data_IF_486878691191
#
_entry.id   IF_486878691191
#
_cell.length_a   1.000
_cell.length_b   1.000
_cell.length_c   1.000
_cell.angle_alpha   90.00
_cell.angle_beta   90.00
_cell.angle_gamma   90.00
#
_symmetry.space_group_name_H-M   'P 1'
#
loop_
_entity.id
_entity.type
_entity.pdbx_description
1 polymer ?
#
# COMPACT_ATOMS: atom_id res chain seq x y z
N UNK A 1 6.81 -17.25 -21.32
CA UNK A 1 6.57 -16.16 -20.53
C UNK A 1 7.51 -15.12 -20.05
N UNK A 2 7.42 -13.77 -20.10
CA UNK A 2 8.44 -12.47 -19.56
C UNK A 2 9.19 -12.66 -18.52
N UNK A 3 9.84 -13.51 -18.47
CA UNK A 3 10.94 -13.97 -17.39
C UNK A 3 11.85 -12.58 -17.03
N UNK A 4 11.47 -11.63 -17.75
CA UNK A 4 11.97 -10.18 -17.67
C UNK A 4 11.37 -9.39 -16.44
N UNK A 5 9.72 -9.80 -15.51
CA UNK A 5 9.08 -8.97 -15.02
C UNK A 5 10.20 -8.94 -13.29
N UNK A 6 10.74 -10.20 -13.19
CA UNK A 6 12.09 -10.60 -11.52
C UNK A 6 12.67 -10.49 -11.86
N UNK A 7 13.40 -9.63 -10.86
CA UNK A 7 14.78 -9.27 -10.71
C UNK A 7 16.04 -10.61 -11.12
N UNK A 8 16.93 -10.18 -11.60
CA UNK A 8 17.55 -11.40 -12.09
C UNK A 8 18.57 -12.41 -10.95
N UNK A 9 18.79 -13.51 -11.15
CA UNK A 9 19.10 -14.48 -9.92
C UNK A 9 20.40 -13.49 -9.56
N UNK A 10 21.34 -13.05 -10.20
CA UNK A 10 22.54 -11.95 -9.56
C UNK A 10 22.38 -10.88 -9.58
N UNK A 11 21.15 -9.89 -9.75
CA UNK A 11 21.36 -8.84 -8.93
C UNK A 11 20.57 -9.31 -7.80
N UNK A 12 19.94 -10.28 -6.78
CA UNK A 12 19.61 -11.11 -5.93
C UNK A 12 20.62 -11.53 -5.48
N UNK A 13 21.52 -12.29 -5.83
CA UNK A 13 22.88 -12.59 -5.30
C UNK A 13 23.49 -11.83 -4.54
N UNK A 14 24.17 -10.79 -5.54
CA UNK A 14 24.73 -9.72 -5.19
C UNK A 14 24.45 -8.89 -3.93
N UNK A 15 22.95 -7.80 -3.72
CA UNK A 15 22.54 -7.79 -2.62
C UNK A 15 22.43 -8.43 -1.38
N UNK A 16 22.71 -10.14 -1.30
CA UNK A 16 22.79 -11.41 -0.63
C UNK A 16 24.41 -10.87 0.13
N UNK A 17 25.08 -10.63 -0.54
CA UNK A 17 26.20 -10.79 -0.33
C UNK A 17 26.82 -9.18 0.19
N UNK A 18 25.42 -8.24 0.36
CA UNK A 18 26.04 -7.05 1.06
C UNK A 18 26.13 -5.64 0.36
N UNK A 19 25.65 -5.82 -1.23
CA UNK A 19 26.06 -4.99 -2.19
C UNK A 19 25.07 -4.22 -2.23
N UNK A 20 25.59 -2.97 -1.62
CA UNK A 20 24.15 -1.92 -1.37
C UNK A 20 23.69 -1.51 -2.56
N UNK A 21 24.20 -1.16 -4.19
CA UNK A 21 23.69 -0.75 -5.18
C UNK A 21 22.63 -1.70 -5.47
N UNK A 22 23.45 -2.91 -5.54
CA UNK A 22 22.20 -4.08 -5.62
C UNK A 22 21.01 -4.01 -5.46
N UNK A 23 21.60 -3.97 -3.70
CA UNK A 23 20.19 -3.45 -2.86
C UNK A 23 19.01 -2.57 -2.93
N UNK A 24 19.82 -1.33 -3.50
CA UNK A 24 19.07 -0.30 -3.81
C UNK A 24 18.00 -0.75 -5.41
N UNK A 25 19.26 -0.99 -5.89
CA UNK A 25 18.27 -1.27 -7.21
C UNK A 25 16.88 -2.03 -6.92
N UNK A 26 17.10 -3.10 -6.02
CA UNK A 26 15.98 -4.07 -5.60
C UNK A 26 14.81 -3.24 -5.07
N UNK A 27 15.24 -2.84 -3.80
CA UNK A 27 14.33 -1.50 -3.23
C UNK A 27 13.69 -0.54 -4.14
N UNK A 28 14.33 0.07 -5.17
CA UNK A 28 13.14 0.50 -6.46
C UNK A 28 12.19 0.11 -6.94
N UNK A 29 12.94 -1.45 -7.35
CA UNK A 29 11.97 -2.49 -7.99
C UNK A 29 10.65 -2.62 -7.26
N UNK A 30 10.91 -1.88 -5.80
CA UNK A 30 9.44 -2.19 -4.89
C UNK A 30 9.91 -3.32 -3.69
N UNK A 31 11.14 -4.20 -3.30
CA UNK A 31 11.39 -5.01 -2.62
C UNK A 31 11.79 -4.14 -1.85
N UNK A 32 10.77 -3.41 -1.12
CA UNK A 32 11.59 -3.09 0.47
C UNK A 32 12.47 -3.83 1.22
N UNK A 33 13.23 -3.55 2.30
CA UNK A 33 13.76 -4.02 2.58
C UNK A 33 12.92 -3.85 4.21
N UNK A 34 12.73 -5.00 5.09
CA UNK A 34 11.98 -5.22 6.37
C UNK A 34 12.53 -5.04 7.39
N UNK A 35 12.09 -4.36 8.11
CA UNK A 35 12.68 -4.02 9.89
C UNK A 35 13.41 -5.20 10.41
N UNK A 36 14.59 -4.87 10.67
CA UNK A 36 15.73 -6.01 11.44
C UNK A 36 15.87 -7.40 10.06
N UNK A 37 16.13 -7.11 8.83
CA UNK A 37 16.29 -8.01 8.23
C UNK A 37 17.79 -7.38 7.37
N UNK A 38 18.92 -8.33 7.39
CA UNK A 38 20.05 -8.42 6.73
C UNK A 38 20.57 -8.69 5.34
N UNK A 39 21.62 -8.27 4.89
CA UNK A 39 21.55 -8.50 3.16
C UNK A 39 20.90 -10.29 2.50
N UNK A 40 21.37 -11.23 3.66
CA UNK A 40 20.99 -12.42 3.05
C UNK A 40 19.68 -13.23 3.26
N UNK A 41 19.26 -12.28 4.37
CA UNK A 41 17.56 -12.47 4.82
C UNK A 41 16.51 -12.13 3.31
N UNK A 42 17.23 -10.61 3.42
CA UNK A 42 16.62 -9.98 2.27
C UNK A 42 16.48 -10.63 0.96
N UNK A 43 17.87 -11.21 0.38
CA UNK A 43 17.98 -11.95 -0.23
C UNK A 43 17.23 -13.45 -1.38
N UNK A 44 17.31 -13.92 0.38
CA UNK A 44 16.54 -15.47 0.74
C UNK A 44 14.70 -14.93 0.41
N UNK A 45 14.42 -13.83 0.78
CA UNK A 45 12.96 -13.44 0.67
C UNK A 45 12.81 -12.79 -0.87
N UNK A 46 13.43 -12.16 -1.17
CA UNK A 46 12.92 -11.63 -2.47
C UNK A 46 13.31 -12.98 -4.07
N UNK A 47 14.42 -14.02 -3.50
CA UNK A 47 14.40 -15.49 -3.93
C UNK A 47 13.07 -16.11 -4.04
N UNK A 48 12.53 -15.86 -2.77
CA UNK A 48 11.15 -16.92 -2.30
C UNK A 48 9.74 -16.04 -3.31
N UNK A 49 9.71 -14.50 -3.17
CA UNK A 49 8.68 -14.16 -3.97
C UNK A 49 8.54 -14.14 -5.50
N UNK A 50 9.86 -14.60 -5.85
CA UNK A 50 10.33 -14.87 -7.66
C UNK A 50 10.18 -16.03 -7.31
N UNK A 51 10.28 -17.11 -7.02
CA UNK A 51 10.30 -18.28 -6.74
C UNK A 51 8.10 -18.61 -7.03
N UNK A 52 7.67 -18.19 -6.22
CA UNK A 52 6.47 -18.24 -5.63
C UNK A 52 5.24 -17.60 -7.00
N UNK A 53 6.27 -15.94 -7.25
CA UNK A 53 5.59 -15.25 -8.53
C UNK A 53 5.58 -16.09 -10.41
N UNK A 54 6.50 -16.64 -10.46
CA UNK A 54 7.19 -17.70 -11.57
C UNK A 54 6.04 -19.09 -11.35
N UNK A 55 5.96 -19.93 -10.12
CA UNK A 55 5.18 -20.71 -9.45
C UNK A 55 3.25 -20.11 -10.08
N UNK A 56 3.14 -18.87 -9.65
CA UNK A 56 2.06 -18.81 -9.74
C UNK A 56 1.00 -19.04 -11.14
N UNK A 57 1.90 -18.26 -12.07
CA UNK A 57 1.79 -18.84 -13.73
C UNK A 57 1.84 -20.15 -14.02
N UNK A 58 2.45 -20.90 -13.72
CA UNK A 58 2.06 -22.63 -13.44
C UNK A 58 0.57 -23.15 -13.41
N UNK A 59 0.42 -22.25 -12.10
CA UNK A 59 -1.37 -22.52 -11.61
C UNK A 59 -2.52 -22.72 -12.51
N UNK A 60 -2.13 -22.32 -13.68
CA UNK A 60 -3.20 -21.63 -14.68
C UNK A 60 -3.81 -23.26 -14.99
N UNK A 61 -4.91 -23.39 -15.44
CA UNK A 61 -5.15 -24.61 -16.13
C UNK A 61 -5.11 -24.48 -17.61
N UNK A 62 -5.30 -25.81 -18.54
CA UNK A 62 -5.35 -25.35 -19.74
C UNK A 62 -6.41 -24.38 -20.75
N UNK A 63 -7.25 -23.90 -20.36
CA UNK A 63 -8.16 -22.83 -20.55
C UNK A 63 -7.48 -21.44 -19.91
N UNK A 64 -6.38 -21.63 -19.36
CA UNK A 64 -5.59 -20.32 -18.87
C UNK A 64 -6.25 -19.31 -17.58
N UNK A 65 -7.22 -20.29 -16.73
CA UNK A 65 -8.16 -20.55 -15.36
C UNK A 65 -7.38 -20.18 -14.16
N UNK A 66 -7.24 -19.39 -13.47
CA UNK A 66 -6.76 -19.71 -11.93
C UNK A 66 -7.95 -18.95 -10.78
N UNK A 67 -8.27 -19.78 -9.56
CA UNK A 67 -9.23 -19.09 -8.46
C UNK A 67 -7.91 -18.73 -7.62
N UNK A 68 -8.28 -17.28 -7.28
CA UNK A 68 -6.64 -16.50 -6.69
C UNK A 68 -7.85 -16.55 -5.31
N UNK A 69 -8.84 -16.23 -5.16
CA UNK A 69 -9.46 -16.23 -3.84
C UNK A 69 -11.33 -16.76 -3.97
N UNK A 70 -11.61 -17.52 -2.58
CA UNK A 70 -12.80 -18.31 -3.21
C UNK A 70 -13.51 -17.27 -4.22
N UNK A 71 -14.27 -17.75 -5.22
CA UNK A 71 -15.17 -17.22 -5.72
C UNK A 71 -14.43 -16.37 -6.84
N UNK A 72 -13.14 -15.71 -6.69
CA UNK A 72 -12.90 -14.78 -7.40
C UNK A 72 -11.73 -15.27 -8.82
N UNK A 73 -12.16 -15.44 -10.09
CA UNK A 73 -11.20 -16.17 -10.95
C UNK A 73 -10.63 -15.13 -11.88
N UNK A 74 -9.82 -15.77 -12.62
CA UNK A 74 -8.98 -14.76 -13.11
C UNK A 74 -8.46 -15.64 -14.52
N UNK A 75 -8.75 -15.06 -15.61
CA UNK A 75 -7.77 -15.80 -17.34
C UNK A 75 -6.71 -14.84 -17.68
N UNK A 76 -5.64 -15.62 -17.95
CA UNK A 76 -4.28 -15.45 -18.82
C UNK A 76 -5.10 -14.00 -19.73
N UNK A 77 -5.89 -14.32 -20.01
CA UNK A 77 -6.35 -13.71 -21.51
C UNK A 77 -6.39 -12.11 -21.31
N UNK A 78 -7.28 -12.08 -19.76
CA UNK A 78 -7.62 -10.39 -19.13
C UNK A 78 -6.45 -10.05 -18.25
N UNK A 79 -4.94 -10.58 -18.49
CA UNK A 79 -4.57 -10.15 -17.92
C UNK A 79 -4.06 -8.20 -18.31
N UNK A 80 -3.44 -7.76 -17.07
CA UNK A 80 -3.81 -6.36 -17.26
C UNK A 80 -2.13 -6.11 -18.33
N UNK A 81 -2.39 -5.32 -19.80
CA UNK A 81 -0.94 -5.33 -20.41
C UNK A 81 -0.06 -4.38 -19.69
N UNK A 82 1.28 -4.74 -19.43
CA UNK A 82 2.42 -3.92 -19.33
C UNK A 82 2.42 -2.28 -19.19
N UNK A 83 1.75 -2.19 -20.37
CA UNK A 83 1.45 -0.91 -20.54
C UNK A 83 0.61 0.24 -19.70
N UNK A 84 -0.11 -0.69 -19.10
CA UNK A 84 -1.69 0.24 -18.13
C UNK A 84 -0.64 0.19 -16.73
N UNK A 85 0.26 -1.03 -16.59
CA UNK A 85 0.64 -0.96 -15.43
C UNK A 85 1.83 0.01 -15.18
N UNK A 86 2.69 -0.02 -16.43
CA UNK A 86 3.54 1.61 -16.58
C UNK A 86 3.48 2.79 -16.23
N UNK A 87 1.60 3.32 -16.50
CA UNK A 87 1.11 3.86 -16.44
C UNK A 87 1.13 4.41 -14.38
N UNK A 88 0.81 3.79 -13.66
CA UNK A 88 0.62 3.56 -12.44
C UNK A 88 2.34 3.43 -11.94
N UNK A 89 2.53 3.00 -12.44
CA UNK A 89 4.19 2.90 -12.02
C UNK A 89 5.07 4.47 -12.21
N UNK A 90 4.50 4.80 -12.85
CA UNK A 90 5.47 6.41 -13.02
C UNK A 90 5.14 7.39 -11.68
N UNK A 91 3.79 7.05 -11.10
CA UNK A 91 3.17 7.80 -10.37
C UNK A 91 3.94 7.15 -9.22
N UNK A 92 4.01 5.79 -8.75
CA UNK A 92 5.17 5.58 -7.74
C UNK A 92 6.27 5.84 -7.71
N UNK A 93 6.60 6.01 -8.63
CA UNK A 93 8.48 6.34 -8.65
C UNK A 93 8.29 7.85 -8.78
N UNK A 94 7.35 9.10 -8.99
CA UNK A 94 7.42 10.27 -8.92
C UNK A 94 6.80 10.65 -7.35
N UNK A 95 6.02 9.64 -6.62
CA UNK A 95 5.89 10.22 -5.24
C UNK A 95 6.75 9.70 -4.40
N UNK A 96 7.40 8.61 -4.52
CA UNK A 96 8.14 7.71 -3.49
C UNK A 96 9.50 7.24 -4.51
N UNK A 97 10.17 6.74 -5.58
CA UNK A 97 11.04 6.53 -6.01
C UNK A 97 10.88 5.02 -5.60
N UNK A 98 9.91 4.66 -6.38
CA UNK A 98 9.83 2.73 -6.73
C UNK A 98 8.96 2.63 -7.43
N UNK A 99 9.38 1.49 -8.81
CA UNK A 99 8.80 0.61 -9.86
C UNK A 99 8.42 -0.66 -9.62
N UNK A 100 7.01 -0.78 -9.10
CA UNK A 100 6.52 -2.19 -9.18
C UNK A 100 6.60 -2.57 -10.69
N UNK A 101 7.21 -3.87 -10.86
CA UNK A 101 6.94 -4.54 -12.58
C UNK A 101 6.47 -6.22 -12.23
N UNK A 102 6.70 -6.41 -11.21
CA UNK A 102 6.58 -7.85 -10.65
C UNK A 102 5.76 -8.57 -10.15
N UNK A 103 4.72 -7.66 -10.00
CA UNK A 103 3.51 -8.03 -9.66
C UNK A 103 2.57 -7.75 -10.47
N UNK A 104 1.80 -9.23 -10.82
CA UNK A 104 0.57 -9.59 -11.92
C UNK A 104 -0.48 -8.82 -11.71
N UNK A 105 -1.24 -7.81 -12.46
CA UNK A 105 -2.61 -7.61 -12.08
C UNK A 105 -3.62 -8.44 -13.64
N UNK A 106 -4.71 -8.67 -13.24
CA UNK A 106 -6.05 -9.34 -13.60
C UNK A 106 -7.13 -8.41 -13.89
N UNK A 107 -7.80 -8.49 -14.77
CA UNK A 107 -9.27 -7.88 -15.04
C UNK A 107 -10.36 -9.10 -14.60
N UNK A 108 -10.94 -9.33 -13.57
CA UNK A 108 -11.68 -10.41 -13.18
C UNK A 108 -12.59 -10.59 -14.36
N UNK A 109 -12.94 -12.03 -14.34
CA UNK A 109 -14.53 -12.52 -15.30
C UNK A 109 -15.38 -12.14 -14.45
N UNK A 110 -15.83 -12.11 -13.44
CA UNK A 110 -16.70 -11.56 -13.01
C UNK A 110 -17.46 -10.19 -12.96
N UNK A 111 -18.46 -9.86 -12.80
CA UNK A 111 -18.91 -8.59 -12.80
C UNK A 111 -18.96 -8.44 -10.96
N UNK A 112 -19.19 -6.70 -10.47
CA UNK A 112 -18.60 -7.08 -8.93
C UNK A 112 -19.77 -5.62 -9.18
N UNK A 113 -20.00 -5.23 -7.96
CA UNK A 113 -21.29 -3.98 -7.92
C UNK A 113 -20.23 -2.79 -8.24
N UNK A 114 -20.97 -1.42 -8.20
CA UNK A 114 -20.81 -0.38 -8.84
C UNK A 114 -20.14 0.33 -7.77
N UNK A 115 -19.55 -0.04 -6.77
CA UNK A 115 -18.67 1.11 -5.47
C UNK A 115 -17.62 -0.05 -5.92
N UNK A 116 -17.28 -1.06 -6.40
CA UNK A 116 -16.23 -1.83 -6.12
C UNK A 116 -15.60 -1.27 -7.73
N UNK A 117 -13.94 -0.83 -7.34
CA UNK A 117 -12.50 -0.64 -8.07
C UNK A 117 -11.79 -1.30 -8.30
N UNK A 118 -11.15 -2.08 -6.98
CA UNK A 118 -10.21 -2.84 -7.43
C UNK A 118 -10.03 -3.62 -5.78
N UNK A 119 -9.00 -4.25 -5.59
CA UNK A 119 -8.24 -4.58 -4.44
C UNK A 119 -6.71 -5.56 -5.07
N UNK A 120 -5.77 -5.46 -4.19
CA UNK A 120 -4.62 -6.49 -4.21
C UNK A 120 -5.56 -7.67 -3.13
N UNK A 121 -4.88 -8.93 -4.06
CA UNK A 121 -5.39 -10.23 -2.77
C UNK A 121 -3.92 -10.87 -2.89
N UNK A 122 -3.86 -11.31 -1.55
CA UNK A 122 -2.33 -12.34 -0.86
C UNK A 122 -3.53 -13.38 -0.25
N UNK A 123 -2.51 -14.51 -0.21
CA UNK A 123 -2.31 -15.44 0.37
C UNK A 123 -1.30 -15.63 1.21
N UNK A 124 -1.49 -16.23 2.55
CA UNK A 124 -0.18 -16.66 3.53
C UNK A 124 0.50 -17.75 2.61
N UNK A 125 0.23 -18.24 2.05
CA UNK A 125 0.80 -19.40 1.12
C UNK A 125 1.31 -18.90 -0.42
N UNK A 126 0.97 -17.49 -0.73
CA UNK A 126 1.36 -16.67 -1.72
C UNK A 126 2.16 -15.37 -1.60
N UNK A 127 2.99 -15.14 -0.72
CA UNK A 127 3.55 -14.26 -0.63
C UNK A 127 3.89 -13.03 -2.18
N UNK A 128 3.66 -13.78 -3.03
CA UNK A 128 3.08 -12.88 -4.34
C UNK A 128 1.40 -12.31 -4.84
N UNK A 129 1.90 -10.74 -3.83
CA UNK A 129 0.52 -9.91 -4.64
C UNK A 129 -0.07 -10.40 -5.61
N UNK A 130 -1.72 -10.32 -6.07
CA UNK A 130 -2.06 -10.41 -7.30
C UNK A 130 -3.16 -9.18 -7.40
N UNK A 131 -3.16 -8.31 -8.51
CA UNK A 131 -3.62 -7.32 -8.60
C UNK A 131 -5.09 -7.38 -9.32
N UNK A 132 -6.01 -7.10 -8.89
CA UNK A 132 -7.53 -7.01 -9.15
C UNK A 132 -8.15 -6.12 -9.58
N UNK A 133 -8.46 -5.57 -10.70
CA UNK A 133 -8.98 -4.10 -10.85
C UNK A 133 -10.34 -4.50 -12.13
N UNK A 134 -11.06 -3.22 -11.68
CA UNK A 134 -12.96 -3.56 -12.61
C UNK A 134 -12.35 -3.88 -14.24
N UNK A 135 -13.01 -4.98 -14.87
CA UNK A 135 -12.97 -4.54 -16.13
C UNK A 135 -13.39 -3.94 -17.07
N UNK A 136 -13.86 -2.64 -16.58
CA UNK A 136 -14.48 -1.18 -17.68
C UNK A 136 -13.04 -1.05 -17.78
N UNK A 137 -11.79 -0.62 -17.10
CA UNK A 137 -10.69 -0.51 -16.65
C UNK A 137 -9.88 -0.91 -18.06
N UNK A 138 -10.21 -1.89 -18.53
CA UNK A 138 -9.61 -2.46 -19.84
C UNK A 138 -9.24 -1.68 -21.34
N UNK A 139 -11.02 -1.24 -21.26
CA UNK A 139 -11.45 0.07 -22.55
C UNK A 139 -11.38 1.49 -21.86
N UNK A 140 -11.37 2.02 -20.56
CA UNK A 140 -11.35 3.32 -19.90
C UNK A 140 -10.03 3.56 -19.07
N UNK A 141 -9.27 4.65 -19.08
CA UNK A 141 -8.87 4.87 -18.03
C UNK A 141 -9.60 5.29 -16.30
N UNK A 142 -11.31 6.08 -16.80
CA UNK A 142 -12.05 6.45 -15.46
C UNK A 142 -13.37 5.32 -15.54
N UNK A 143 -13.56 5.34 -14.19
CA UNK A 143 -14.73 4.97 -14.40
C UNK A 143 -15.90 5.65 -12.77
N UNK A 144 -17.06 5.46 -13.03
CA UNK A 144 -17.17 6.55 -12.23
C UNK A 144 -16.64 7.40 -11.07
N UNK A 145 -16.07 7.30 -10.14
CA UNK A 145 -15.18 7.92 -9.32
C UNK A 145 -13.84 7.90 -9.12
N UNK A 146 -13.64 6.84 -10.15
CA UNK A 146 -12.09 5.82 -10.12
C UNK A 146 -11.65 5.87 -11.02
N UNK A 147 -10.48 6.05 -10.87
CA UNK A 147 -9.14 6.42 -12.15
C UNK A 147 -8.25 5.01 -11.81
N UNK A 148 -8.10 4.43 -13.34
CA UNK A 148 -7.25 3.48 -13.11
C UNK A 148 -5.98 3.33 -12.63
N UNK A 149 -4.92 4.00 -12.74
CA UNK A 149 -3.91 4.37 -12.70
C UNK A 149 -4.27 4.94 -11.11
N UNK A 150 -4.59 5.79 -10.67
CA UNK A 150 -4.96 5.53 -9.21
C UNK A 150 -4.97 4.50 -8.58
N UNK A 151 -6.54 3.30 -8.78
CA UNK A 151 -6.39 2.19 -8.50
C UNK A 151 -4.76 1.29 -8.11
N UNK A 152 -4.12 1.39 -9.80
CA UNK A 152 -3.01 0.36 -9.67
C UNK A 152 -1.92 0.82 -8.79
N UNK A 153 -2.01 2.00 -8.69
CA UNK A 153 -0.77 2.62 -7.84
C UNK A 153 -0.82 2.34 -6.55
N UNK A 154 -1.99 2.72 -6.38
CA UNK A 154 -2.75 2.54 -4.71
C UNK A 154 -2.28 1.04 -4.26
N UNK A 155 -2.77 -0.15 -4.86
CA UNK A 155 -2.32 -1.33 -4.89
C UNK A 155 -1.04 -1.47 -4.79
N UNK A 156 0.34 -0.69 -5.87
CA UNK A 156 1.46 -0.95 -5.65
C UNK A 156 2.37 -0.57 -4.27
N UNK A 157 1.39 0.57 -4.03
CA UNK A 157 2.44 0.76 -2.67
C UNK A 157 1.77 0.18 -1.29
N UNK A 158 1.00 -1.13 -1.57
CA UNK A 158 0.27 -1.76 -0.54
C UNK A 158 1.59 -3.25 -1.14
N UNK A 159 1.88 -3.43 -2.15
CA UNK A 159 2.58 -4.35 -2.56
C UNK A 159 4.14 -4.38 -2.28
N UNK A 160 4.66 -3.09 -2.26
CA UNK A 160 5.63 -2.79 -1.96
C UNK A 160 6.27 -2.41 -0.49
N UNK A 161 5.24 -2.30 0.58
CA UNK A 161 4.74 -1.71 1.38
C UNK A 161 4.52 -3.25 2.72
N UNK A 162 4.26 -3.99 1.98
CA UNK A 162 3.87 -5.52 2.81
C UNK A 162 4.94 -5.89 3.54
N UNK A 163 6.33 -5.53 3.48
CA UNK A 163 7.14 -6.30 4.17
C UNK A 163 7.45 -5.49 5.32
N UNK A 164 7.10 -4.24 5.23
CA UNK A 164 7.28 -3.44 6.66
C UNK A 164 6.07 -3.87 7.91
N UNK A 165 5.06 -4.58 7.64
CA UNK A 165 4.16 -4.97 8.41
C UNK A 165 3.25 -3.60 9.18
N UNK A 166 3.72 -2.43 8.68
CA UNK A 166 3.07 -1.41 9.58
C UNK A 166 1.73 -0.48 8.53
N UNK A 167 0.66 -0.71 9.24
CA UNK A 167 -0.49 -0.43 9.18
C UNK A 167 -1.12 1.28 9.86
N UNK A 168 -0.71 1.70 10.56
CA UNK A 168 -0.96 3.61 10.88
C UNK A 168 -1.02 4.27 9.97
N UNK A 169 -0.28 4.16 8.71
CA UNK A 169 -0.08 4.99 7.78
C UNK A 169 -0.31 4.41 6.44
N UNK A 170 -0.63 2.98 6.33
CA UNK A 170 -0.58 2.37 4.88
C UNK A 170 -1.74 3.01 3.96
N UNK A 171 -2.82 3.21 4.25
CA UNK A 171 -3.90 3.97 3.25
C UNK A 171 -3.21 5.31 2.88
N UNK A 172 -2.41 6.03 3.95
CA UNK A 172 -1.73 7.27 3.83
C UNK A 172 -1.01 7.52 2.68
N UNK A 173 -0.22 6.44 2.54
CA UNK A 173 0.73 6.73 1.44
C UNK A 173 0.29 5.92 0.15
N UNK A 174 -0.93 4.79 0.46
CA UNK A 174 -1.46 4.56 -0.97
C UNK A 174 -2.33 5.78 -1.61
N UNK A 175 -3.34 6.13 -0.54
CA UNK A 175 -3.99 7.43 -0.93
C UNK A 175 -3.49 8.77 -1.42
N UNK A 176 -1.90 8.59 -1.05
CA UNK A 176 -1.23 9.80 -0.73
C UNK A 176 -0.68 10.02 -2.57
N UNK A 177 -0.97 9.61 -3.68
CA UNK A 177 -0.77 9.91 -4.87
C UNK A 177 -2.03 9.87 -5.82
N UNK A 178 -2.94 9.88 -5.17
CA UNK A 178 -4.44 10.63 -5.41
C UNK A 178 -4.44 11.77 -5.77
N UNK A 179 -5.19 12.14 -6.90
CA UNK A 179 -5.38 13.26 -7.64
C UNK A 179 -6.38 14.33 -6.79
N UNK A 180 -7.38 13.58 -5.59
CA UNK A 180 -8.44 13.63 -5.22
C UNK A 180 -8.10 14.28 -3.96
N UNK A 181 -8.02 15.66 -3.26
CA UNK A 181 -7.64 16.18 -1.87
C UNK A 181 -8.77 15.33 -0.93
N UNK A 182 -9.85 14.72 -1.31
CA UNK A 182 -10.41 14.00 0.17
C UNK A 182 -10.07 12.60 0.10
N UNK A 183 -9.64 12.24 -0.58
CA UNK A 183 -8.91 11.04 -0.37
C UNK A 183 -7.65 11.04 -0.11
N UNK A 184 -6.74 12.12 -0.12
CA UNK A 184 -5.63 12.24 0.60
C UNK A 184 -5.94 12.50 1.86
N UNK A 185 -6.92 13.35 2.48
CA UNK A 185 -7.28 13.59 3.64
C UNK A 185 -8.00 12.49 4.52
N UNK A 186 -8.94 11.59 4.17
CA UNK A 186 -9.85 11.15 4.79
C UNK A 186 -9.44 9.55 4.65
N UNK A 187 -8.70 8.81 3.66
CA UNK A 187 -8.32 7.75 2.31
C UNK A 187 -7.86 7.10 4.10
N UNK A 188 -6.98 7.23 4.79
CA UNK A 188 -6.28 6.58 5.68
C UNK A 188 -7.33 6.47 7.28
N UNK A 189 -8.49 7.12 6.97
CA UNK A 189 -9.54 6.73 8.01
C UNK A 189 -9.85 5.31 8.61
N UNK A 190 -10.15 4.73 7.62
CA UNK A 190 -10.64 2.82 7.86
C UNK A 190 -8.86 2.39 7.60
N UNK A 191 -8.22 1.63 8.71
CA UNK A 191 -6.87 0.87 8.67
C UNK A 191 -6.85 -0.38 8.72
N UNK A 192 -8.17 -0.85 9.25
CA UNK A 192 -8.02 -2.18 9.31
C UNK A 192 -9.95 -2.77 9.34
N UNK A 193 -10.17 -4.26 9.15
CA UNK A 193 -11.30 -4.80 8.68
C UNK A 193 -12.30 -3.84 9.70
N UNK A 194 -11.86 -4.41 11.28
CA UNK A 194 -12.92 -3.95 12.43
C UNK A 194 -13.29 -2.85 11.85
N UNK A 195 -12.02 -1.21 11.62
CA UNK A 195 -12.97 0.05 11.71
C UNK A 195 -13.85 0.02 10.96
N UNK A 196 -14.12 -0.88 9.26
CA UNK A 196 -14.96 -0.69 8.44
C UNK A 196 -16.62 -1.82 9.33
N UNK A 197 -16.50 -2.24 10.16
CA UNK A 197 -17.48 -3.11 10.93
C UNK A 197 -17.79 -2.07 12.03
N UNK A 198 -17.33 -1.87 12.98
CA UNK A 198 -17.48 -0.71 14.02
C UNK A 198 -18.17 0.85 13.10
N UNK A 199 -17.88 0.81 11.80
CA UNK A 199 -18.50 1.89 11.55
C UNK A 199 -20.22 1.78 11.08
N UNK A 200 -20.60 0.44 9.98
CA UNK A 200 -21.45 -0.08 9.76
C UNK A 200 -22.04 -0.38 10.66
N UNK A 201 -21.92 -0.76 11.91
CA UNK A 201 -23.06 -1.90 12.54
C UNK A 201 -23.56 -1.04 13.50
N UNK A 202 -23.34 0.25 14.16
CA UNK A 202 -23.82 1.18 14.81
C UNK A 202 -24.79 1.76 14.17
N UNK A 203 -24.46 2.19 12.74
CA UNK A 203 -25.36 2.83 11.83
C UNK A 203 -26.38 2.07 11.21
N UNK A 204 -26.21 0.82 11.08
CA UNK A 204 -27.29 -0.06 11.13
C UNK A 204 -28.59 -0.35 11.87
N UNK A 205 -27.93 -0.22 13.11
CA UNK A 205 -28.64 -0.15 14.65
C UNK A 205 -29.48 0.87 15.04
N UNK A 206 -28.84 1.95 14.60
CA UNK A 206 -29.92 3.00 14.38
C UNK A 206 -30.70 3.21 13.54
N UNK A 207 -30.28 2.81 12.63
CA UNK A 207 -31.74 3.01 11.10
C UNK A 207 -33.10 1.63 12.18
N UNK A 208 -32.43 0.54 12.51
CA UNK A 208 -33.43 -0.28 12.70
C UNK A 208 -33.99 -0.16 14.25
N UNK A 209 -33.66 0.44 14.87
CA UNK A 209 -33.95 1.53 16.34
C UNK A 209 -35.03 2.38 15.91
N UNK A 210 -34.65 3.23 14.84
CA UNK A 210 -35.62 4.69 14.82
C UNK A 210 -36.76 3.47 13.94
N UNK A 211 -36.65 2.73 13.08
CA UNK A 211 -37.77 2.06 12.32
C UNK A 211 -39.02 1.57 13.24
N UNK A 212 -38.26 0.79 14.49
CA UNK A 212 -39.01 0.24 15.67
C UNK A 212 -39.72 1.64 16.59
N UNK A 213 -39.14 3.13 16.67
CA UNK A 213 -39.55 4.04 17.37
C UNK A 213 -40.67 4.44 16.41
N UNK A 214 -40.54 4.37 15.29
CA UNK A 214 -41.53 5.15 14.37
C UNK A 214 -42.69 4.42 14.21
N UNK A 215 -42.49 3.01 14.00
CA UNK A 215 -43.86 2.05 13.72
C UNK A 215 -44.52 1.53 15.17
N UNK A 216 -43.92 1.51 16.50
CA UNK A 216 -44.65 1.68 17.72
C UNK A 216 -45.42 2.69 18.23
N UNK A 217 -44.95 3.74 17.74
CA UNK A 217 -44.91 5.41 17.91
C UNK A 217 -44.57 5.33 19.71
N UNK A 218 -42.77 5.16 19.98
CA UNK A 218 -42.53 5.11 20.86
C UNK A 218 -42.15 6.51 21.28
N UNK A 219 -41.56 6.93 22.41
CA UNK A 219 -40.85 8.58 22.60
C UNK A 219 -40.04 8.65 21.53
N UNK A 220 -39.44 9.36 21.09
CA UNK A 220 -38.12 9.66 19.93
C UNK A 220 -37.06 9.71 21.02
N UNK A 221 -37.60 10.49 22.25
CA UNK A 221 -35.63 10.30 22.75
C UNK A 221 -34.93 9.60 23.18
N UNK A 222 -35.51 7.79 22.88
CA UNK A 222 -35.17 6.74 22.82
C UNK A 222 -34.06 6.30 21.85
N UNK A 223 -34.23 7.23 20.95
CA UNK A 223 -32.72 6.98 19.94
C UNK A 223 -31.78 7.51 20.16
N UNK A 224 -31.57 8.60 21.45
CA UNK A 224 -30.58 9.42 21.43
C UNK A 224 -29.18 8.29 21.66
N UNK A 225 -29.09 7.47 22.63
CA UNK A 225 -28.07 6.96 22.92
C UNK A 225 -27.74 6.28 21.56
N UNK A 226 -28.24 5.91 20.59
CA UNK A 226 -27.95 4.90 19.67
C UNK A 226 -27.33 6.03 17.89
N UNK A 227 -27.70 7.43 18.57
CA UNK A 227 -26.83 8.69 18.03
C UNK A 227 -25.22 8.53 18.14
N UNK A 228 -25.20 8.59 19.44
CA UNK A 228 -24.17 8.64 20.25
C UNK A 228 -23.14 7.72 20.12
N UNK A 229 -23.66 6.51 19.73
CA UNK A 229 -23.11 5.22 19.40
C UNK A 229 -22.40 5.12 17.52
N UNK A 230 -23.90 5.72 16.87
CA UNK A 230 -23.40 6.15 15.18
C UNK A 230 -22.25 7.03 15.13
N UNK A 231 -22.35 7.84 16.05
CA UNK A 231 -21.07 9.26 15.90
C UNK A 231 -19.93 8.80 16.76
N UNK A 232 -19.54 8.06 17.42
CA UNK A 232 -18.39 7.81 18.40
C UNK A 232 -17.53 7.21 17.75
N UNK A 233 -17.95 6.40 16.96
CA UNK A 233 -16.53 5.83 16.04
C UNK A 233 -16.05 6.39 15.10
N UNK A 234 -16.90 6.89 14.44
CA UNK A 234 -16.56 7.91 12.96
C UNK A 234 -15.71 9.23 13.59
N UNK A 235 -16.15 9.60 14.73
CA UNK A 235 -15.04 10.43 15.25
C UNK A 235 -14.05 10.42 15.36
N UNK A 236 -13.78 8.82 16.28
CA UNK A 236 -12.63 8.34 16.49
C UNK A 236 -12.01 8.25 15.15
N UNK A 237 -12.29 7.84 14.78
CA UNK A 237 -11.18 7.61 13.26
C UNK A 237 -10.67 9.04 12.86
N UNK A 238 -11.81 9.80 12.42
CA UNK A 238 -11.44 11.55 12.24
C UNK A 238 -10.28 11.65 13.18
N UNK A 239 -10.35 11.88 14.61
CA UNK A 239 -9.48 11.97 15.29
C UNK A 239 -7.98 11.56 15.28
N UNK A 240 -7.95 10.04 15.05
CA UNK A 240 -6.92 9.29 15.12
C UNK A 240 -6.25 9.87 13.40
N UNK A 241 -7.30 9.75 12.76
CA UNK A 241 -6.59 9.99 11.31
C UNK A 241 -5.50 11.90 11.48
N UNK A 242 -6.54 12.59 11.60
CA UNK A 242 -5.84 13.79 12.00
C UNK A 242 -4.44 13.50 12.80
N UNK A 243 -4.52 13.11 14.34
CA UNK A 243 -2.87 12.75 14.91
C UNK A 243 -2.47 12.02 14.00
N UNK A 244 -2.31 11.05 13.11
CA UNK A 244 -1.41 10.13 12.34
C UNK A 244 -0.91 11.12 11.34
N UNK A 245 -1.91 11.66 10.86
CA UNK A 245 -1.35 12.56 9.44
C UNK A 245 -0.64 14.07 9.87
N UNK A 246 -0.65 14.30 11.47
CA UNK A 246 -0.39 15.47 11.99
C UNK A 246 1.32 15.17 11.87
N UNK A 247 1.61 13.71 12.81
CA UNK A 247 3.01 13.40 12.98
C UNK A 247 3.38 13.15 11.28
N UNK A 248 2.92 12.31 10.75
CA UNK A 248 3.36 12.68 8.95
C UNK A 248 4.04 13.85 8.52
N UNK A 249 3.16 14.63 8.90
CA UNK A 249 3.68 16.31 8.59
C UNK A 249 4.67 16.88 8.83
N UNK A 250 4.31 16.63 10.13
CA UNK A 250 5.83 17.38 11.14
C UNK A 250 7.05 16.81 10.39
N UNK A 251 7.35 14.98 10.72
CA UNK A 251 8.54 14.39 10.01
C UNK A 251 8.70 14.72 8.58
N UNK A 252 7.81 15.13 8.13
CA UNK A 252 8.10 15.09 6.63
C UNK A 252 8.67 16.54 6.83
N UNK A 253 8.51 17.80 7.17
CA UNK A 253 8.99 19.02 7.60
C UNK A 253 10.10 18.94 8.27
N UNK A 254 10.68 18.16 9.04
CA UNK A 254 11.69 17.72 9.72
C UNK A 254 12.91 17.60 8.85
N UNK A 255 12.72 16.51 7.90
CA UNK A 255 13.58 15.67 7.20
C UNK A 255 13.35 16.98 5.91
N UNK A 256 12.96 17.56 5.10
CA UNK A 256 12.91 18.38 4.58
C UNK A 256 14.27 19.45 4.89
N UNK A 257 13.84 20.05 6.01
CA UNK A 257 14.52 21.51 6.53
C UNK A 257 16.08 20.48 7.14
N UNK A 258 16.39 19.28 7.48
CA UNK A 258 17.41 18.64 7.57
C UNK A 258 18.20 18.38 6.22
N UNK A 259 17.29 18.73 5.59
CA UNK A 259 18.24 19.13 3.80
C UNK A 259 18.03 17.35 2.87
N UNK A 260 17.19 16.61 3.62
CA UNK A 260 16.88 15.46 2.27
C UNK A 260 16.21 15.89 1.17
N UNK A 261 16.53 15.60 -0.31
CA UNK A 261 16.66 15.49 -0.95
C UNK A 261 14.18 15.19 -1.15
N UNK A 262 14.15 14.35 -0.89
CA UNK A 262 12.67 13.24 -1.03
C UNK A 262 12.43 12.53 0.35
N UNK A 263 11.85 13.80 1.27
CA UNK A 263 11.44 13.35 2.21
C UNK A 263 10.30 12.15 2.33
N UNK A 264 9.46 12.52 1.51
CA UNK A 264 8.32 11.33 1.36
C UNK A 264 8.66 9.81 0.63
N UNK A 265 9.81 9.98 0.08
CA UNK A 265 10.60 8.32 -0.21
C UNK A 265 11.02 7.37 0.88
N UNK A 266 11.84 8.37 1.85
CA UNK A 266 12.36 8.07 3.27
C UNK A 266 11.02 7.40 4.28
N UNK A 267 10.03 8.11 4.01
CA UNK A 267 8.82 7.68 4.86
C UNK A 267 8.33 7.01 4.68
N UNK A 268 8.11 6.48 2.84
CA UNK A 268 6.94 5.41 2.72
C UNK A 268 8.07 4.90 2.93
N UNK A 269 9.40 4.42 3.45
CA UNK A 269 10.55 2.90 3.50
C UNK A 269 10.15 3.00 5.28
N UNK A 270 9.97 3.95 5.22
CA UNK A 270 9.76 4.07 7.61
C UNK A 270 8.69 3.24 7.94
N UNK A 271 8.34 2.55 9.19
CA UNK A 271 7.75 2.42 10.01
C UNK A 271 6.67 3.71 10.96
N UNK A 272 5.72 3.67 11.49
CA UNK A 272 5.07 4.55 11.96
C UNK A 272 5.74 5.14 13.36
N UNK A 273 6.13 4.13 14.24
CA UNK A 273 7.22 4.48 15.08
C UNK A 273 8.80 5.57 14.89
N UNK A 274 9.20 5.19 13.89
CA UNK A 274 10.17 5.70 13.06
C UNK A 274 9.78 7.13 12.74
N UNK A 275 8.63 7.46 12.42
CA UNK A 275 8.23 8.81 11.78
C UNK A 275 7.94 9.58 12.84
N UNK A 276 6.90 9.12 13.50
CA UNK A 276 7.02 9.80 15.43
C UNK A 276 8.40 10.51 15.82
N UNK A 277 9.30 9.28 15.45
CA UNK A 277 10.53 9.66 16.48
C UNK A 277 10.83 11.15 15.47
N UNK A 278 11.09 10.76 14.16
CA UNK A 278 11.21 11.95 12.99
C UNK A 278 10.36 13.29 13.10
N UNK A 279 9.57 13.10 13.70
CA UNK A 279 8.14 14.07 14.38
C UNK A 279 8.66 15.31 15.54
N UNK A 280 9.26 14.20 16.27
CA UNK A 280 9.86 14.72 17.49
C UNK A 280 11.07 15.11 17.41
N UNK A 281 11.96 14.50 16.79
CA UNK A 281 13.35 15.12 16.51
C UNK A 281 13.73 16.45 15.75
N UNK A 282 14.77 17.44 16.59
CA UNK A 282 15.06 18.77 15.84
C UNK A 282 15.38 18.66 14.20
N UNK A 283 15.44 19.13 13.27
CA UNK A 283 16.11 19.01 12.13
C UNK A 283 17.47 18.82 12.36
N UNK A 284 18.27 19.83 12.98
CA UNK A 284 19.89 19.62 12.81
C UNK A 284 20.26 18.18 13.29
N UNK A 285 19.83 17.38 14.19
CA UNK A 285 19.98 16.24 14.63
C UNK A 285 19.28 15.02 13.86
N UNK A 286 18.68 15.05 12.61
CA UNK A 286 18.41 14.26 11.95
C UNK A 286 18.79 13.42 11.20
N UNK A 287 20.03 14.22 10.19
CA UNK A 287 20.38 13.79 9.27
C UNK A 287 22.02 12.45 10.68
N UNK A 288 22.58 13.29 11.48
CA UNK A 288 23.29 12.22 12.51
C UNK A 288 22.50 10.90 12.66
N UNK A 289 21.01 11.22 13.08
CA UNK A 289 20.24 10.05 13.79
C UNK A 289 20.51 8.98 12.70
N UNK A 290 19.86 9.37 11.43
CA UNK A 290 19.78 8.51 10.47
C UNK A 290 20.92 7.92 9.89
N UNK A 291 22.26 8.35 10.26
CA UNK A 291 23.33 7.97 9.82
C UNK A 291 23.88 6.96 10.35
N UNK A 292 23.62 6.89 11.92
CA UNK A 292 23.77 6.19 13.20
C UNK A 292 22.81 4.76 12.77
N UNK A 293 21.70 4.71 12.65
CA UNK A 293 20.50 3.93 12.25
C UNK A 293 21.27 2.77 10.94
N UNK A 294 21.67 4.09 9.65
CA UNK A 294 22.56 3.11 8.68
C UNK A 294 23.47 2.03 9.13
N UNK A 295 24.01 2.78 10.01
CA UNK A 295 25.55 1.61 10.45
C UNK A 295 24.88 0.32 11.24
N UNK A 296 23.61 0.62 11.81
CA UNK A 296 23.19 -0.50 12.36
C UNK A 296 22.22 -1.75 11.86
N UNK A 297 21.36 -1.03 10.97
CA UNK A 297 20.27 -0.97 10.58
C UNK A 297 20.39 -1.23 8.73
N UNK A 298 20.62 -2.94 8.11
CA UNK A 298 20.88 -2.54 6.75
C UNK A 298 19.88 -2.09 6.15
N UNK A 299 17.87 -1.87 6.40
CA UNK A 299 17.53 -0.92 5.59
C UNK A 299 18.13 0.44 5.35
N UNK A 300 18.17 0.90 6.37
CA UNK A 300 18.26 2.09 6.68
C UNK A 300 19.90 2.52 5.33
N UNK A 301 20.92 1.79 5.43
CA UNK A 301 21.68 2.17 4.76
C UNK A 301 20.91 2.19 3.36
N UNK A 302 20.63 1.03 3.07
CA UNK A 302 20.29 0.93 1.17
C UNK A 302 19.04 2.45 1.78
N UNK A 303 18.03 2.90 2.35
CA UNK A 303 17.18 4.12 2.74
C UNK A 303 18.25 5.48 2.14
N UNK A 304 19.37 5.38 3.10
CA UNK A 304 20.10 6.83 2.44
C UNK A 304 21.22 6.44 1.21
N UNK A 305 21.80 5.43 0.78
CA UNK A 305 22.13 5.15 -0.18
C UNK A 305 21.15 5.60 -1.59
N UNK A 306 19.88 5.33 -1.57
CA UNK A 306 18.79 5.44 -2.69
C UNK A 306 18.83 7.28 -2.88
N UNK A 307 19.27 8.32 -1.24
CA UNK A 307 18.68 9.92 -1.22
C UNK A 307 20.16 9.97 -1.92
N UNK A 308 21.05 9.75 -2.05
CA UNK A 308 22.43 9.72 -2.74
C UNK A 308 22.19 10.05 -4.66
N UNK A 309 21.46 8.85 -4.89
CA UNK A 309 21.78 8.51 -5.95
C UNK A 309 20.34 10.19 -6.90
N UNK A 310 21.15 10.62 -8.14
CA UNK A 310 20.45 11.88 -8.49
C UNK A 310 19.43 11.53 -9.10
N UNK A 311 17.89 12.14 -9.04
CA UNK A 311 17.19 11.32 -10.36
C UNK A 311 17.53 10.44 -11.34
N UNK A 312 16.68 9.16 -10.87
CA UNK A 312 17.18 8.02 -12.61
C UNK A 312 15.70 8.85 -13.38
N UNK A 313 16.22 10.03 -13.89
CA UNK A 313 15.62 10.35 -14.78
C UNK A 313 15.27 9.49 -16.23
#
# INVERSE_FOLDING_TARGET
MNHDLFPSDELIRRAGTGDLDAAVELDHAGFLVQPGENAETYAARIAEVKKHGLQFYDRFDKKGKLEIFPGLNVNLKNQIPQEILEEATARTEEAYQFSVRWVPGFFPDREFGIFWGGCAVWEEENPTPVIVIRKNFAKRAKWFIYDRAELISHEFCHAARMPLMDQELEEHFAYGISKKWLRRAIGNCFQRDLDAILFVIPAVLLALVQTVITVMQLNNSLILPFWVLALAWPLYLIVRNIIQTGKYKAAKRNLEKAGFRNARAILFRSVYEEICTFAKTKPEQLRTLLEEKAEQDFRWNVILQLEKIPEIV
#
